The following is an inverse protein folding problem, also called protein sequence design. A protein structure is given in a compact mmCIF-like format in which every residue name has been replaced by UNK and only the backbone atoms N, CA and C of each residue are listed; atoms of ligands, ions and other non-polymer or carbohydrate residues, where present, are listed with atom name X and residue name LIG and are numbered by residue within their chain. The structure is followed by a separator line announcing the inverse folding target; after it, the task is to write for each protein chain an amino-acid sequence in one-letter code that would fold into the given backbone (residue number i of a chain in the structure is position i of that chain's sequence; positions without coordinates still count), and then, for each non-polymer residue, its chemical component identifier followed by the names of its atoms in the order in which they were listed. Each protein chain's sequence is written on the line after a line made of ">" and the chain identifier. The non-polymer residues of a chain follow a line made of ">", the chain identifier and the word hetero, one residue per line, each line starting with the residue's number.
data_IF_178174153598
#
_entry.id   IF_178174153598
#
_cell.length_a   1.000
_cell.length_b   1.000
_cell.length_c   1.000
_cell.angle_alpha   90.00
_cell.angle_beta   90.00
_cell.angle_gamma   90.00
#
_symmetry.space_group_name_H-M   'P 1'
#
loop_
_entity.id
_entity.type
_entity.pdbx_description
1 polymer ?
#
# COMPACT_ATOMS: atom_id res chain seq x y z
N UNK A 1 -0.56 10.15 -13.88
CA UNK A 1 0.61 9.82 -13.19
C UNK A 1 0.28 9.12 -11.60
N UNK A 2 0.65 9.56 -10.94
CA UNK A 2 0.73 8.65 -9.72
C UNK A 2 -1.21 8.33 -9.16
N UNK A 3 -2.04 9.52 -9.59
CA UNK A 3 -3.32 8.95 -9.31
C UNK A 3 -3.89 7.60 -9.95
N UNK A 4 -3.22 7.18 -11.19
CA UNK A 4 -3.26 6.22 -12.00
C UNK A 4 -2.94 4.74 -11.15
N UNK A 5 -1.62 5.03 -10.10
CA UNK A 5 -1.44 4.48 -9.50
C UNK A 5 -1.81 3.76 -7.94
N UNK A 6 -2.08 5.35 -7.64
CA UNK A 6 -3.02 5.26 -6.57
C UNK A 6 -3.90 4.47 -6.88
N UNK A 7 -4.69 4.36 -7.80
CA UNK A 7 -6.46 3.94 -8.68
C UNK A 7 -5.49 2.33 -8.13
N UNK A 8 -4.88 1.88 -8.75
CA UNK A 8 -4.44 0.63 -8.73
C UNK A 8 -3.97 -0.21 -7.51
N UNK A 9 -3.58 0.64 -6.67
CA UNK A 9 -3.17 0.30 -5.43
C UNK A 9 -4.78 -0.02 -4.73
N UNK A 10 -5.67 0.40 -4.78
CA UNK A 10 -7.05 0.54 -4.10
C UNK A 10 -7.76 -1.05 -4.64
N UNK A 11 -7.65 -0.67 -6.02
CA UNK A 11 -8.37 -1.95 -7.09
C UNK A 11 -7.65 -3.19 -6.45
N UNK A 12 -6.14 -3.04 -6.20
CA UNK A 12 -5.68 -4.37 -5.72
C UNK A 12 -5.81 -4.74 -4.33
N UNK A 13 -6.07 -3.89 -3.82
CA UNK A 13 -6.70 -3.86 -2.46
C UNK A 13 -8.44 -4.14 -1.30
N UNK A 14 -8.62 -4.04 -2.56
CA UNK A 14 -10.00 -4.40 -2.51
C UNK A 14 -10.52 -5.67 -2.04
N UNK A 15 -9.93 -6.76 -2.21
CA UNK A 15 -9.89 -8.48 -1.97
C UNK A 15 -9.62 -8.41 -0.52
N UNK A 16 -9.09 -7.43 -0.06
CA UNK A 16 -9.10 -7.15 1.66
C UNK A 16 -10.13 -6.58 2.49
N UNK A 17 -11.25 -6.25 1.48
CA UNK A 17 -12.38 -5.72 2.03
C UNK A 17 -12.22 -4.59 2.80
N UNK A 18 -11.20 -3.55 2.79
CA UNK A 18 -10.98 -2.25 3.89
C UNK A 18 -12.06 -1.43 3.71
N UNK A 19 -11.98 -1.31 5.70
CA UNK A 19 -12.99 -0.69 5.59
C UNK A 19 -13.01 1.20 5.90
N UNK A 20 -11.60 0.86 5.28
CA UNK A 20 -10.68 2.51 5.42
C UNK A 20 -9.32 2.13 4.84
N UNK A 21 -9.05 2.89 3.49
CA UNK A 21 -8.07 3.21 2.99
C UNK A 21 -7.37 4.42 2.62
N UNK A 22 -6.50 5.01 2.80
CA UNK A 22 -5.74 6.33 2.52
C UNK A 22 -4.77 5.96 1.63
N UNK A 23 -3.99 6.41 0.53
CA UNK A 23 -3.05 6.12 -0.10
C UNK A 23 -2.09 7.45 -0.36
N UNK A 24 -1.05 7.86 0.14
CA UNK A 24 -0.17 9.16 0.20
C UNK A 24 0.86 8.61 -1.09
N UNK A 25 0.99 10.17 -1.87
CA UNK A 25 2.37 9.73 -3.09
C UNK A 25 3.27 10.83 -2.01
N UNK A 26 4.52 10.10 -1.92
CA UNK A 26 5.75 10.77 -1.34
C UNK A 26 6.56 10.76 -2.47
N UNK A 27 6.66 10.82 -3.68
CA UNK A 27 7.22 10.42 -4.45
C UNK A 27 7.97 12.04 -4.52
N UNK A 28 7.39 12.81 -4.03
CA UNK A 28 8.26 14.70 -4.28
C UNK A 28 8.86 14.48 -3.15
N UNK A 29 9.04 13.70 -2.09
CA UNK A 29 10.18 13.40 -1.50
C UNK A 29 11.73 12.98 -1.89
N UNK A 30 11.54 12.26 -3.21
CA UNK A 30 12.26 11.47 -3.93
C UNK A 30 12.99 12.07 -5.21
N UNK A 31 12.51 13.43 -5.47
CA UNK A 31 12.69 14.27 -6.48
C UNK A 31 14.35 14.01 -7.34
N UNK A 32 14.92 13.52 -8.28
CA UNK A 32 15.96 13.29 -8.36
C UNK A 32 17.17 12.27 -8.47
N UNK A 33 16.38 11.68 -7.26
CA UNK A 33 16.68 10.44 -6.81
C UNK A 33 16.62 9.09 -8.15
N UNK A 34 17.83 8.45 -8.58
CA UNK A 34 17.83 7.55 -9.55
C UNK A 34 16.85 6.60 -9.05
N UNK A 35 16.28 6.33 -7.99
CA UNK A 35 15.71 5.41 -7.84
C UNK A 35 14.13 5.59 -8.17
N UNK A 36 13.81 6.71 -8.51
CA UNK A 36 12.24 7.72 -8.43
C UNK A 36 11.63 7.14 -9.68
N UNK A 37 12.55 6.73 -11.14
CA UNK A 37 12.26 6.40 -12.06
C UNK A 37 11.36 4.92 -12.13
N UNK A 38 11.84 4.24 -11.35
CA UNK A 38 11.41 2.80 -11.18
C UNK A 38 10.45 2.95 -10.60
N UNK A 39 9.38 3.78 -10.29
CA UNK A 39 8.25 3.06 -9.73
C UNK A 39 8.01 4.11 -8.57
N UNK A 40 6.64 4.39 -7.83
CA UNK A 40 6.41 5.13 -7.35
C UNK A 40 6.64 4.98 -5.54
N UNK A 41 6.91 6.10 -4.30
CA UNK A 41 6.63 5.69 -3.00
C UNK A 41 5.48 6.46 -2.40
N UNK A 42 5.06 5.20 -2.06
CA UNK A 42 3.82 5.62 -1.53
C UNK A 42 3.58 5.29 0.33
N UNK A 43 2.58 5.80 0.49
CA UNK A 43 1.97 5.47 2.36
C UNK A 43 0.85 5.08 2.44
N UNK A 44 0.73 3.73 2.74
CA UNK A 44 -0.87 3.23 3.22
C UNK A 44 -1.02 2.59 4.42
N UNK A 45 -2.53 4.03 4.61
CA UNK A 45 -3.05 3.53 5.81
C UNK A 45 -4.62 2.29 5.55
N UNK A 46 -4.78 1.32 6.05
CA UNK A 46 -5.61 0.47 5.87
C UNK A 46 -6.27 -0.20 6.87
N UNK A 47 -7.67 0.09 6.97
CA UNK A 47 -8.40 -0.59 7.97
C UNK A 47 -9.40 -1.70 7.60
N UNK A 48 -8.91 -2.87 7.62
CA UNK A 48 -9.76 -4.50 7.77
C UNK A 48 -9.79 -5.54 8.46
N UNK A 49 -10.91 -5.57 8.50
CA UNK A 49 -10.97 -7.12 9.68
C UNK A 49 -10.53 -8.44 8.77
N UNK A 50 -9.81 -8.15 8.16
CA UNK A 50 -8.95 -9.27 7.20
C UNK A 50 -7.29 -9.46 8.25
N UNK A 51 -7.54 -8.74 8.95
CA UNK A 51 -6.04 -8.29 9.20
C UNK A 51 -6.65 -9.14 11.30
N UNK A 52 -7.40 -9.40 11.42
CA UNK A 52 -7.81 -9.60 12.81
C UNK A 52 -7.27 -10.59 13.04
N UNK A 53 -6.22 -11.17 14.40
CA UNK A 53 -5.66 -12.65 14.27
C UNK A 53 -4.25 -12.35 13.86
N UNK A 54 -3.50 -11.31 12.96
CA UNK A 54 -2.68 -11.45 12.51
C UNK A 54 -1.54 -10.23 13.45
N UNK A 55 0.08 -10.73 13.23
CA UNK A 55 0.73 -10.07 13.71
C UNK A 55 0.95 -8.94 12.64
N UNK A 56 1.59 -7.57 12.93
CA UNK A 56 2.31 -6.94 12.53
C UNK A 56 2.42 -7.05 10.83
N UNK A 57 3.48 -8.17 11.27
CA UNK A 57 4.17 -8.66 10.25
C UNK A 57 4.06 -9.61 9.01
N UNK A 58 2.31 -10.47 9.37
CA UNK A 58 1.44 -11.22 9.10
C UNK A 58 0.70 -9.92 7.67
N UNK A 59 0.45 -9.53 8.66
CA UNK A 59 -0.58 -8.11 7.73
C UNK A 59 0.57 -7.26 6.58
N UNK A 60 1.61 -6.97 6.71
CA UNK A 60 2.40 -6.59 5.82
C UNK A 60 3.07 -7.29 4.49
N UNK A 61 2.50 -8.72 4.83
CA UNK A 61 3.05 -9.89 3.72
C UNK A 61 1.74 -9.95 2.89
N UNK A 62 0.72 -9.92 3.91
CA UNK A 62 -0.76 -10.12 2.92
C UNK A 62 -0.72 -8.87 2.36
N UNK A 63 -0.41 -7.73 2.48
CA UNK A 63 -0.28 -6.68 1.71
C UNK A 63 0.50 -6.82 0.47
N UNK A 64 1.84 -7.27 0.73
CA UNK A 64 2.65 -7.38 -0.21
C UNK A 64 2.10 -8.54 -1.01
N UNK A 65 1.70 -9.16 -0.76
CA UNK A 65 1.26 -10.56 -1.85
C UNK A 65 0.14 -10.24 -2.67
N UNK A 66 -0.65 -9.67 -1.61
CA UNK A 66 -2.26 -9.02 -2.45
C UNK A 66 -1.74 -7.94 -3.62
N UNK A 67 -0.31 -7.24 -3.20
CA UNK A 67 0.18 -6.32 -4.85
C UNK A 67 1.26 -6.37 -5.09
N UNK A 68 1.77 -7.52 -5.41
CA UNK A 68 2.57 -8.91 -5.97
C UNK A 68 2.95 -7.72 -7.38
N UNK A 69 1.83 -8.13 -8.02
CA UNK A 69 2.04 -7.76 -9.59
C UNK A 69 2.34 -6.37 -9.47
N UNK A 70 1.78 -5.63 -8.79
CA UNK A 70 2.48 -4.06 -8.57
C UNK A 70 3.29 -3.48 -8.17
N UNK A 71 3.97 -4.07 -7.06
CA UNK A 71 5.23 -4.33 -7.02
C UNK A 71 6.23 -4.19 -7.68
N UNK A 72 6.26 -5.04 -8.51
CA UNK A 72 6.88 -5.32 -9.88
C UNK A 72 7.40 -3.81 -10.74
N UNK A 73 6.46 -3.54 -10.89
CA UNK A 73 6.38 -1.78 -11.91
C UNK A 73 6.17 -0.66 -11.33
N UNK A 74 4.46 -0.89 -10.49
CA UNK A 74 4.53 0.22 -9.63
C UNK A 74 4.76 1.71 -8.85
N UNK A 75 5.13 0.24 -7.87
CA UNK A 75 5.32 0.68 -6.90
C UNK A 75 6.68 0.46 -6.67
N UNK A 76 7.59 1.20 -6.13
CA UNK A 76 8.84 1.18 -5.95
C UNK A 76 9.53 0.77 -3.99
N UNK A 77 8.46 1.81 -3.26
CA UNK A 77 8.52 1.54 -1.57
C UNK A 77 6.99 2.16 -1.51
N UNK A 78 6.61 1.14 -0.08
CA UNK A 78 5.35 1.10 0.04
C UNK A 78 5.80 1.16 1.63
N UNK A 79 5.42 2.31 2.62
CA UNK A 79 4.74 2.20 3.91
C UNK A 79 3.79 1.96 4.62
N UNK A 80 3.50 0.91 5.31
CA UNK A 80 2.42 0.38 5.72
C UNK A 80 1.86 0.75 6.92
N UNK A 81 0.70 1.50 7.33
CA UNK A 81 -0.12 1.05 8.25
C UNK A 81 -1.43 0.42 8.14
N UNK A 82 -1.46 -1.24 8.81
CA UNK A 82 -2.76 -2.02 8.80
C UNK A 82 -3.08 -1.76 10.58
N UNK A 83 -4.36 -1.55 10.15
CA UNK A 83 -5.01 -1.71 11.64
C UNK A 83 -6.20 -2.41 11.25
N UNK A 84 -6.77 -3.24 12.31
CA UNK A 84 -8.27 -3.67 12.40
C UNK A 84 -9.29 -2.82 13.13
N UNK A 85 -10.49 -2.52 12.60
CA UNK A 85 -11.29 -1.96 12.82
C UNK A 85 -11.44 -1.63 14.33
N UNK A 86 -11.45 -2.68 15.66
CA UNK A 86 -11.10 -2.49 17.06
C UNK A 86 -10.26 -1.81 17.21
N UNK A 87 -8.74 -1.62 16.60
CA UNK A 87 -7.43 -1.31 16.97
C UNK A 87 -7.15 0.76 16.38
N UNK A 88 -8.72 1.03 16.03
CA UNK A 88 -8.70 2.45 15.73
C UNK A 88 -9.10 3.04 16.82
#
# INVERSE_FOLDING_TARGET
>A
MSEIRIKLIKEGLEKLNPENIEIEDEGHLHVGHAGAKSGGHFKLFIVSESFNGLSQIKRHKLIYKTLEELMKTEIHALSISAKTPSEL
#
